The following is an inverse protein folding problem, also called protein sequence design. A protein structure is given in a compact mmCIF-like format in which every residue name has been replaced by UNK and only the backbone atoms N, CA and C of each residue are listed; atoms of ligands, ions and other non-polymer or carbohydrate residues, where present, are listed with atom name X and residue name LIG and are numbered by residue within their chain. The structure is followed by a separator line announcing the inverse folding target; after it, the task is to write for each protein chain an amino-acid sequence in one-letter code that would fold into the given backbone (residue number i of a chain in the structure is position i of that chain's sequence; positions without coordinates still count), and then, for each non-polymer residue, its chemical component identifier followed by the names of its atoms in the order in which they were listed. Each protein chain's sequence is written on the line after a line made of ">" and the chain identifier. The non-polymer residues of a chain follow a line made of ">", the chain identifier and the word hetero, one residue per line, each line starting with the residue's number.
data_IF_726328941218
#
_entry.id   IF_726328941218
#
_cell.length_a   1.000
_cell.length_b   1.000
_cell.length_c   1.000
_cell.angle_alpha   90.00
_cell.angle_beta   90.00
_cell.angle_gamma   90.00
#
_symmetry.space_group_name_H-M   'P 1'
#
loop_
_entity.id
_entity.type
_entity.pdbx_description
1 polymer ?
#
# COMPACT_ATOMS: atom_id res chain seq x y z
N UNK A 1 4.06 -6.04 2.25
CA UNK A 1 4.16 -5.66 4.00
C UNK A 1 3.77 -6.87 4.91
N UNK A 2 2.94 -7.54 5.00
CA UNK A 2 2.14 -8.34 6.13
C UNK A 2 3.02 -8.89 6.60
N UNK A 3 3.98 -10.16 5.94
CA UNK A 3 5.11 -10.47 5.94
C UNK A 3 6.58 -10.15 7.20
N UNK A 4 6.62 -8.64 6.67
CA UNK A 4 6.87 -7.98 7.87
C UNK A 4 6.32 -7.32 8.98
N UNK A 5 5.84 -7.02 9.12
CA UNK A 5 4.50 -6.66 10.31
C UNK A 5 4.51 -8.27 11.27
N UNK A 6 4.75 -9.45 10.66
CA UNK A 6 4.47 -10.46 11.20
C UNK A 6 6.09 -10.81 11.89
N UNK A 7 6.83 -10.52 11.24
CA UNK A 7 8.37 -11.23 11.53
C UNK A 7 8.53 -9.60 12.64
N UNK A 8 8.12 -8.54 13.01
CA UNK A 8 8.48 -7.83 13.90
C UNK A 8 7.94 -8.07 15.42
N UNK A 9 6.49 -8.92 15.28
CA UNK A 9 5.78 -9.60 16.20
C UNK A 9 6.04 -10.77 16.63
N UNK A 10 7.56 -11.49 16.23
CA UNK A 10 7.72 -12.39 16.77
C UNK A 10 8.45 -12.82 18.07
N UNK A 11 8.71 -13.15 18.93
CA UNK A 11 8.98 -13.18 20.38
C UNK A 11 9.75 -14.80 20.15
N UNK A 12 11.25 -14.99 20.38
CA UNK A 12 11.37 -16.42 20.57
C UNK A 12 11.61 -16.78 21.75
N UNK A 13 11.14 -16.39 22.82
CA UNK A 13 10.73 -16.82 24.48
C UNK A 13 9.12 -17.32 24.48
N UNK A 14 8.63 -16.77 23.63
CA UNK A 14 6.80 -16.89 23.87
C UNK A 14 6.79 -18.34 23.79
N UNK A 15 5.04 -18.75 24.26
CA UNK A 15 4.54 -19.82 23.75
C UNK A 15 4.15 -19.70 22.46
N UNK A 16 4.29 -20.98 21.57
CA UNK A 16 4.07 -20.83 20.85
C UNK A 16 2.78 -20.42 19.72
N UNK A 17 1.69 -20.86 20.92
CA UNK A 17 0.22 -20.84 20.00
C UNK A 17 -0.10 -18.65 20.56
N UNK A 18 0.61 -18.06 21.45
CA UNK A 18 0.35 -17.02 21.74
C UNK A 18 1.52 -16.28 20.69
N UNK A 19 2.33 -16.57 20.55
CA UNK A 19 3.36 -15.96 19.08
C UNK A 19 2.32 -15.88 17.46
N UNK A 20 2.13 -17.49 17.67
CA UNK A 20 1.11 -17.38 16.79
C UNK A 20 -0.17 -16.78 16.22
N UNK A 21 -0.93 -16.70 16.96
CA UNK A 21 -2.08 -15.37 17.47
C UNK A 21 -1.56 -13.96 17.58
N UNK A 22 -0.45 -13.77 17.87
CA UNK A 22 -0.07 -12.66 17.65
C UNK A 22 0.76 -12.00 16.40
N UNK A 23 0.75 -13.05 15.51
CA UNK A 23 1.80 -12.45 14.63
C UNK A 23 0.56 -13.04 13.52
N UNK A 24 -0.52 -13.55 13.32
CA UNK A 24 -1.80 -13.31 12.82
C UNK A 24 -2.34 -11.93 12.75
N UNK A 25 -2.47 -11.64 14.29
CA UNK A 25 -2.79 -10.41 14.56
C UNK A 25 -2.28 -9.05 13.66
N UNK A 26 -1.14 -9.07 13.86
CA UNK A 26 -0.36 -8.40 12.93
C UNK A 26 -0.22 -8.15 11.52
N UNK A 27 -0.55 -9.19 10.73
CA UNK A 27 -0.31 -9.81 9.82
C UNK A 27 -2.10 -8.97 9.51
N UNK A 28 -3.12 -9.66 9.60
CA UNK A 28 -4.49 -9.18 9.84
C UNK A 28 -4.63 -7.32 9.97
N UNK A 29 -3.50 -6.88 10.63
CA UNK A 29 -4.15 -5.65 10.70
C UNK A 29 -3.47 -4.24 10.10
N UNK A 30 -2.31 -4.94 9.38
CA UNK A 30 -1.63 -4.99 7.92
C UNK A 30 -2.11 -4.59 6.79
N UNK A 31 -2.76 -3.35 6.12
CA UNK A 31 -3.50 -3.35 4.52
C UNK A 31 -2.19 -3.72 3.57
N UNK A 32 -2.04 -4.52 2.71
CA UNK A 32 -1.25 -4.12 1.40
C UNK A 32 -1.69 -3.50 0.96
N UNK A 33 -0.94 -2.06 0.12
CA UNK A 33 -1.73 -1.30 -1.07
C UNK A 33 -0.80 -1.28 -2.22
N UNK A 34 -0.73 -1.60 -3.44
CA UNK A 34 0.03 -1.80 -4.84
C UNK A 34 -0.63 -0.97 -5.68
N UNK A 35 0.66 -0.08 -6.32
CA UNK A 35 0.24 0.96 -7.32
C UNK A 35 1.28 0.57 -8.14
N UNK A 36 0.64 0.18 -9.64
CA UNK A 36 1.07 0.07 -10.91
C UNK A 36 0.30 -0.44 -11.97
N UNK A 37 0.58 -0.69 -13.22
CA UNK A 37 0.37 -0.38 -14.53
C UNK A 37 -0.09 -1.39 -15.09
N UNK A 38 -1.67 -1.18 -15.34
CA UNK A 38 -2.29 -2.39 -16.80
C UNK A 38 -1.34 -3.03 -17.69
N UNK A 39 -1.52 -3.75 -17.73
CA UNK A 39 -0.73 -4.60 -19.11
C UNK A 39 -1.78 -5.28 -20.21
N UNK A 40 -2.95 -4.59 -20.09
CA UNK A 40 -3.91 -5.03 -20.76
C UNK A 40 -4.84 -4.50 -20.18
N UNK A 41 -6.45 -3.69 -21.43
CA UNK A 41 -7.41 -3.34 -20.71
C UNK A 41 -8.48 -4.53 -20.71
N UNK A 42 -9.03 -4.91 -19.62
CA UNK A 42 -10.00 -5.68 -18.86
C UNK A 42 -11.55 -4.81 -17.95
N UNK A 43 -12.11 -5.90 -17.95
CA UNK A 43 -13.43 -5.15 -16.76
C UNK A 43 -13.28 -6.48 -15.60
N UNK A 44 -12.76 -6.00 -14.51
CA UNK A 44 -12.57 -7.09 -12.97
C UNK A 44 -13.31 -6.48 -12.00
N UNK A 45 -14.29 -7.14 -11.40
CA UNK A 45 -15.02 -6.85 -10.23
C UNK A 45 -15.90 -5.14 -10.75
N UNK A 46 -16.42 -4.88 -11.63
CA UNK A 46 -16.78 -3.62 -12.12
C UNK A 46 -16.02 -2.46 -12.39
N UNK A 47 -14.40 -2.81 -12.00
CA UNK A 47 -13.43 -1.61 -12.30
C UNK A 47 -13.23 -1.96 -13.61
N UNK A 48 -13.46 -0.98 -14.93
CA UNK A 48 -12.18 -0.96 -16.31
C UNK A 48 -11.05 -0.58 -16.27
N UNK A 49 -10.33 -1.22 -16.61
CA UNK A 49 -9.09 -0.69 -17.06
C UNK A 49 -8.89 -0.58 -18.26
N UNK A 50 -8.01 0.39 -18.60
CA UNK A 50 -7.20 0.20 -19.94
C UNK A 50 -5.55 0.01 -20.44
N UNK A 51 -5.45 -0.84 -20.83
CA UNK A 51 -3.57 -1.30 -21.17
C UNK A 51 -2.75 0.13 -21.06
N UNK A 52 -1.89 0.48 -20.37
CA UNK A 52 -1.01 1.37 -19.54
C UNK A 52 -1.98 2.05 -18.56
N UNK A 53 -2.82 2.10 -18.08
CA UNK A 53 -3.63 2.29 -17.03
C UNK A 53 -2.81 2.08 -15.79
N UNK A 54 -2.64 3.36 -14.48
CA UNK A 54 -2.59 3.00 -13.48
C UNK A 54 -3.86 2.29 -12.62
N UNK A 55 -3.04 1.29 -12.27
CA UNK A 55 -4.41 0.37 -11.24
C UNK A 55 -3.67 0.44 -9.71
N UNK A 56 -4.87 0.33 -9.10
CA UNK A 56 -4.37 0.23 -7.68
C UNK A 56 -4.95 -0.83 -7.12
N UNK A 57 -4.67 -1.65 -6.65
CA UNK A 57 -4.63 -3.23 -5.67
C UNK A 57 -4.46 -3.19 -4.43
N UNK A 58 -5.58 -3.43 -3.38
CA UNK A 58 -5.59 -3.52 -1.99
C UNK A 58 -5.43 -5.09 -1.53
N UNK A 59 -4.62 -5.73 -1.21
CA UNK A 59 -4.60 -7.32 -0.59
C UNK A 59 -4.44 -7.94 -1.93
N UNK A 60 -3.97 -7.47 -2.96
CA UNK A 60 -4.15 -8.60 -4.30
C UNK A 60 -5.17 -7.99 -4.96
N UNK A 61 -6.29 -7.61 -4.67
CA UNK A 61 -7.61 -6.87 -5.11
C UNK A 61 -7.87 -5.66 -5.80
N UNK A 62 -7.77 -6.08 -7.37
CA UNK A 62 -8.26 -4.74 -7.84
C UNK A 62 -9.18 -3.57 -7.36
N UNK A 63 -9.37 -2.58 -6.93
CA UNK A 63 -9.95 -1.68 -6.29
C UNK A 63 -10.45 -0.36 -7.42
N UNK A 64 -9.25 0.03 -7.85
CA UNK A 64 -9.29 1.18 -8.78
C UNK A 64 -8.60 1.38 -10.18
N UNK A 65 -8.71 2.27 -10.82
CA UNK A 65 -7.95 2.47 -12.05
C UNK A 65 -7.69 3.75 -12.44
N UNK A 66 -6.56 4.64 -12.61
CA UNK A 66 -6.92 5.93 -12.63
C UNK A 66 -5.77 6.16 -13.57
N UNK A 67 -5.75 7.73 -13.42
CA UNK A 67 -4.98 8.50 -15.03
C UNK A 67 -3.66 8.57 -14.28
N UNK A 68 -3.14 8.91 -13.13
CA UNK A 68 -2.14 9.20 -12.57
C UNK A 68 -1.81 8.05 -11.45
N UNK A 69 -0.37 8.02 -11.00
CA UNK A 69 -0.30 7.56 -9.13
C UNK A 69 -0.48 7.88 -8.21
N UNK A 70 -0.61 9.35 -8.20
CA UNK A 70 -0.94 9.95 -7.09
C UNK A 70 -2.46 9.82 -7.28
N UNK A 71 -3.50 9.45 -8.32
CA UNK A 71 -4.83 9.70 -7.84
C UNK A 71 -5.24 8.03 -7.57
N UNK A 72 -4.19 7.21 -7.99
CA UNK A 72 -4.35 5.27 -7.57
C UNK A 72 -4.44 5.40 -6.43
N UNK A 73 -3.05 6.27 -5.54
CA UNK A 73 -2.77 6.56 -4.48
C UNK A 73 -4.13 6.48 -3.53
N UNK A 74 -4.47 7.84 -3.87
CA UNK A 74 -5.65 8.53 -3.33
C UNK A 74 -6.56 7.77 -3.01
N UNK A 75 -7.09 7.01 -4.26
CA UNK A 75 -8.05 6.00 -4.39
C UNK A 75 -7.89 4.53 -3.25
N UNK A 76 -7.05 4.13 -3.51
CA UNK A 76 -6.06 2.95 -2.64
C UNK A 76 -6.52 3.44 -1.18
N UNK A 77 -6.41 4.42 -0.35
CA UNK A 77 -5.80 4.87 0.57
C UNK A 77 -7.36 5.35 1.39
N UNK A 78 -8.38 5.36 0.15
CA UNK A 78 -9.25 5.39 0.87
C UNK A 78 -10.40 4.34 1.10
N UNK A 79 -10.27 3.27 -0.08
CA UNK A 79 -11.03 1.67 -0.20
C UNK A 79 -10.27 0.98 0.73
N UNK A 80 -8.93 1.45 1.87
CA UNK A 80 -8.25 0.84 2.80
C UNK A 80 -8.72 1.57 4.31
N UNK A 81 -9.56 2.66 3.91
CA UNK A 81 -9.87 3.28 5.12
C UNK A 81 -8.93 3.99 6.15
N UNK A 82 -8.23 4.18 5.00
CA UNK A 82 -6.32 4.82 5.90
C UNK A 82 -7.00 6.38 6.72
N UNK A 83 -8.12 6.82 6.98
CA UNK A 83 -8.24 7.17 8.33
C UNK A 83 -8.56 7.13 9.47
N UNK A 84 -8.41 5.35 9.51
CA UNK A 84 -8.69 4.75 11.19
C UNK A 84 -7.58 4.40 10.79
N UNK A 85 -6.33 4.28 10.13
CA UNK A 85 -5.06 3.85 10.01
C UNK A 85 -4.31 5.03 11.16
N UNK A 86 -3.01 4.20 11.69
CA UNK A 86 -1.97 5.07 12.47
C UNK A 86 -1.05 5.03 11.60
N UNK A 87 -0.35 4.74 10.80
CA UNK A 87 0.63 4.77 9.86
C UNK A 87 -0.05 4.41 8.28
N UNK A 88 0.76 4.87 7.23
CA UNK A 88 0.76 4.96 6.00
C UNK A 88 2.65 4.57 5.78
N UNK A 89 3.27 3.44 5.57
CA UNK A 89 4.68 3.74 4.34
C UNK A 89 4.30 3.55 2.82
N UNK A 90 4.84 4.78 2.62
CA UNK A 90 4.78 4.30 1.01
C UNK A 90 6.23 3.94 0.66
N UNK A 91 6.43 2.71 -0.29
CA UNK A 91 7.88 2.12 -0.61
C UNK A 91 7.85 2.25 -2.27
N UNK A 92 8.55 3.78 -2.79
CA UNK A 92 8.56 4.12 -3.92
C UNK A 92 9.62 3.04 -5.10
N UNK A 93 9.08 2.75 -6.24
CA UNK A 93 9.86 2.00 -6.61
C UNK A 93 10.94 2.66 -7.59
N UNK A 94 12.01 1.76 -8.31
CA UNK A 94 13.12 2.23 -8.96
C UNK A 94 13.01 3.26 -9.90
N UNK A 95 12.05 3.28 -10.86
CA UNK A 95 11.34 3.99 -12.02
C UNK A 95 10.61 5.53 -11.63
N UNK A 96 10.28 5.79 -10.05
CA UNK A 96 9.89 6.52 -9.34
C UNK A 96 11.07 7.98 -9.09
N UNK A 97 10.91 9.08 -9.23
CA UNK A 97 11.39 10.18 -8.73
C UNK A 97 11.31 10.34 -7.48
N UNK A 98 12.61 10.41 -6.53
CA UNK A 98 12.15 10.50 -5.58
C UNK A 98 11.72 11.82 -5.01
N UNK A 99 11.64 12.79 -5.78
CA UNK A 99 10.70 14.14 -5.63
C UNK A 99 9.07 13.88 -6.02
N UNK A 100 9.18 13.24 -7.08
CA UNK A 100 7.61 12.69 -7.10
C UNK A 100 7.00 11.85 -5.95
N UNK A 101 8.15 11.01 -5.53
CA UNK A 101 7.41 10.41 -4.34
C UNK A 101 7.23 10.95 -3.18
N UNK A 102 8.17 12.19 -2.64
CA UNK A 102 8.03 12.92 -1.86
C UNK A 102 6.98 14.15 -1.88
N UNK A 103 6.86 14.54 -3.15
CA UNK A 103 5.60 15.22 -3.42
C UNK A 103 3.98 14.78 -3.20
N UNK A 104 3.76 13.35 -3.36
CA UNK A 104 2.70 12.43 -3.33
C UNK A 104 2.58 12.06 -1.49
N UNK A 105 3.70 11.82 -1.03
CA UNK A 105 3.80 11.27 0.42
C UNK A 105 3.10 12.81 1.45
N UNK A 106 3.53 14.10 0.91
CA UNK A 106 3.75 15.11 1.82
C UNK A 106 1.57 15.86 1.11
N UNK A 107 1.11 15.12 -0.20
CA UNK A 107 0.14 15.39 -0.59
C UNK A 107 -0.90 14.68 0.42
N UNK A 108 0.03 13.52 0.63
CA UNK A 108 -1.24 12.40 1.80
C UNK A 108 -1.50 13.13 3.22
N UNK A 109 0.10 13.34 3.28
CA UNK A 109 0.38 14.31 4.76
C UNK A 109 -1.09 15.03 4.96
N UNK A 110 -0.94 16.07 4.08
CA UNK A 110 -2.20 17.08 3.95
C UNK A 110 -4.08 16.49 3.47
N UNK A 111 -3.85 15.74 3.23
CA UNK A 111 -5.33 15.43 3.45
C UNK A 111 -5.19 14.28 4.62
N UNK A 112 -4.46 13.40 5.61
CA UNK A 112 -4.61 12.89 6.22
C UNK A 112 -3.43 13.16 7.46
N UNK A 113 -4.15 14.41 8.46
CA UNK A 113 -3.38 15.16 9.25
C UNK A 113 -3.48 14.33 10.42
N UNK A 114 -3.73 13.14 10.88
CA UNK A 114 -3.46 12.62 11.64
C UNK A 114 -2.95 11.38 11.81
N UNK A 115 -2.67 11.26 10.10
CA UNK A 115 -1.75 9.60 9.61
C UNK A 115 -0.37 10.05 9.86
N UNK A 116 0.05 9.13 10.54
CA UNK A 116 1.63 9.38 10.16
C UNK A 116 2.05 8.62 8.53
N UNK A 117 3.03 9.31 7.69
CA UNK A 117 3.49 9.30 6.63
C UNK A 117 4.72 8.81 6.24
N UNK A 118 5.02 7.67 5.71
CA UNK A 118 6.26 7.73 6.18
C UNK A 118 6.82 7.37 4.28
N UNK A 119 7.79 7.40 3.25
CA UNK A 119 8.17 7.49 2.09
C UNK A 119 9.49 6.63 2.06
N UNK A 120 9.60 5.54 1.67
CA UNK A 120 11.08 4.78 1.90
C UNK A 120 11.46 4.19 0.11
N UNK A 121 12.79 4.44 0.25
CA UNK A 121 13.25 4.08 -1.36
C UNK A 121 12.80 2.18 -1.55
N UNK A 122 11.98 1.80 -1.78
CA UNK A 122 11.92 0.36 -2.32
C UNK A 122 12.31 -0.56 -2.89
N UNK A 123 12.61 0.43 -4.74
CA UNK A 123 13.58 0.04 -5.20
C UNK A 123 12.73 -1.32 -6.29
N UNK A 124 11.72 -1.31 -5.95
CA UNK A 124 10.88 -2.39 -6.98
C UNK A 124 10.49 -1.84 -8.68
N UNK A 125 11.01 -3.02 -9.52
CA UNK A 125 10.98 -2.85 -10.71
C UNK A 125 9.41 -2.37 -11.55
N UNK A 126 8.36 -2.73 -11.10
CA UNK A 126 7.28 -2.88 -11.80
C UNK A 126 5.95 -1.97 -11.02
N UNK A 127 6.30 -1.65 -9.66
CA UNK A 127 5.66 -1.32 -8.68
C UNK A 127 5.98 0.86 -8.55
N UNK A 128 4.94 1.35 -8.82
CA UNK A 128 5.27 2.52 -8.81
C UNK A 128 5.63 2.87 -6.75
N UNK A 129 4.48 2.57 -6.23
CA UNK A 129 4.15 2.37 -4.81
C UNK A 129 3.59 0.75 -4.10
N UNK A 130 4.30 0.21 -3.62
CA UNK A 130 3.87 -0.56 -2.31
C UNK A 130 3.90 0.16 -1.09
N UNK A 131 2.72 0.14 -0.55
CA UNK A 131 1.56 0.93 0.39
C UNK A 131 1.72 -0.32 1.66
N UNK A 132 2.34 -0.16 2.88
CA UNK A 132 1.87 -0.38 4.28
C UNK A 132 0.69 0.36 5.24
N UNK A 133 -0.32 -0.13 5.26
CA UNK A 133 -1.10 0.51 6.16
C UNK A 133 -1.78 0.11 6.98
N UNK A 134 -1.46 0.93 8.17
CA UNK A 134 -1.71 0.09 9.67
C UNK A 134 -2.33 0.49 10.53
#
# INVERSE_FOLDING_TARGET
>A
PQGLAAMLSFDPGGDVDEIAAKMNRAMNNARTGEITVATRSVEIDGVTVKDGQVIALLDGKLVAAADSVEHGAFELLEKADASNSEIVTLFFGEDMPHAEANRIADLVREKYPNLEVEALEGGQPHYQFILSIE
#
